data_IF_906173701836
#
_entry.id   IF_906173701836
#
_cell.length_a   1.000
_cell.length_b   1.000
_cell.length_c   1.000
_cell.angle_alpha   90.00
_cell.angle_beta   90.00
_cell.angle_gamma   90.00
#
_symmetry.space_group_name_H-M   'P 1'
#
loop_
_entity.id
_entity.type
_entity.pdbx_description
1 polymer ?
#
# COMPACT_ATOMS: atom_id res chain seq x y z
N UNK A 1 14.40 -47.01 24.68
CA UNK A 1 15.79 -45.62 24.88
C UNK A 1 14.85 -45.12 23.33
N UNK A 2 15.00 -45.55 22.24
CA UNK A 2 14.43 -44.86 21.28
C UNK A 2 13.22 -44.00 20.82
N UNK A 3 12.41 -44.53 21.32
CA UNK A 3 10.78 -44.14 21.54
C UNK A 3 10.39 -43.14 22.37
N UNK A 4 10.71 -42.93 23.18
CA UNK A 4 11.17 -41.76 24.26
C UNK A 4 11.57 -40.54 23.92
N UNK A 5 12.94 -40.94 23.02
CA UNK A 5 13.20 -39.18 22.80
C UNK A 5 12.29 -38.94 21.27
N UNK A 6 12.38 -39.79 20.22
CA UNK A 6 10.87 -39.36 19.41
C UNK A 6 9.92 -38.60 20.56
N UNK A 7 9.00 -39.42 21.01
CA UNK A 7 8.15 -39.07 21.87
C UNK A 7 8.34 -37.71 22.23
N UNK A 8 9.40 -37.37 23.19
CA UNK A 8 10.12 -35.94 23.74
C UNK A 8 10.28 -34.94 22.48
N UNK A 9 10.90 -35.66 21.47
CA UNK A 9 11.14 -34.47 20.08
C UNK A 9 9.65 -34.12 19.29
N UNK A 10 8.56 -34.76 19.32
CA UNK A 10 7.77 -34.84 18.59
C UNK A 10 6.63 -33.44 19.96
N UNK A 11 6.92 -33.95 21.08
CA UNK A 11 6.07 -32.88 22.18
C UNK A 11 6.89 -31.55 22.10
N UNK A 12 8.03 -31.32 22.12
CA UNK A 12 9.04 -30.07 22.03
C UNK A 12 8.48 -29.73 20.28
N UNK A 13 8.39 -29.88 19.48
CA UNK A 13 7.97 -29.40 18.11
C UNK A 13 6.51 -28.72 18.27
N UNK A 14 5.64 -29.79 19.11
CA UNK A 14 4.40 -29.33 19.51
C UNK A 14 4.10 -28.06 20.64
N UNK A 15 5.04 -27.91 21.20
CA UNK A 15 4.89 -26.65 22.02
C UNK A 15 5.78 -25.73 21.42
N UNK A 16 6.68 -25.49 20.40
CA UNK A 16 6.90 -24.96 19.71
C UNK A 16 6.09 -24.08 18.70
N UNK A 17 5.44 -24.95 17.95
CA UNK A 17 3.64 -25.04 17.54
C UNK A 17 2.89 -23.90 17.95
N UNK A 18 2.42 -24.27 19.08
CA UNK A 18 1.45 -23.67 19.80
C UNK A 18 2.05 -22.30 20.21
N UNK A 19 3.21 -22.40 20.83
CA UNK A 19 3.80 -21.17 21.08
C UNK A 19 3.85 -20.06 20.16
N UNK A 20 4.05 -20.53 18.72
CA UNK A 20 4.39 -19.65 17.20
C UNK A 20 2.95 -19.38 16.89
N UNK A 21 1.26 -19.94 17.49
CA UNK A 21 0.66 -19.91 17.11
C UNK A 21 0.15 -18.92 17.89
N UNK A 22 0.03 -19.06 19.44
CA UNK A 22 -0.29 -17.97 20.60
C UNK A 22 0.06 -16.42 20.15
N UNK A 23 1.70 -16.89 19.84
CA UNK A 23 2.11 -15.17 19.62
C UNK A 23 1.57 -14.65 18.36
N UNK A 24 1.26 -15.37 17.37
CA UNK A 24 0.46 -14.75 16.41
C UNK A 24 -1.16 -14.59 16.89
N UNK A 25 -1.69 -15.21 17.39
CA UNK A 25 -3.25 -14.80 17.74
C UNK A 25 -2.62 -13.53 18.91
N UNK A 26 -1.79 -13.18 19.40
CA UNK A 26 -1.31 -12.30 20.48
C UNK A 26 -1.14 -10.59 19.85
N UNK A 27 -0.97 -10.94 18.42
CA UNK A 27 -0.02 -9.92 17.58
C UNK A 27 0.99 -9.73 17.86
N UNK A 28 1.63 -10.85 18.47
CA UNK A 28 3.74 -10.13 19.03
C UNK A 28 4.35 -10.76 18.09
N UNK A 29 3.37 -11.48 16.92
CA UNK A 29 4.30 -11.97 15.59
C UNK A 29 3.53 -11.81 14.58
N UNK A 30 3.97 -11.37 13.12
CA UNK A 30 3.29 -12.01 12.13
C UNK A 30 3.09 -12.82 11.43
N UNK A 31 1.86 -13.61 11.16
CA UNK A 31 1.99 -14.99 10.25
C UNK A 31 3.14 -14.57 9.27
N UNK A 32 4.45 -15.55 8.88
CA UNK A 32 4.98 -15.07 7.77
C UNK A 32 4.14 -15.51 6.45
N UNK A 33 2.58 -16.04 6.40
CA UNK A 33 2.18 -16.46 4.99
C UNK A 33 0.95 -15.69 5.03
N UNK A 34 1.13 -14.16 5.58
CA UNK A 34 -0.48 -13.63 5.41
C UNK A 34 -0.24 -12.72 4.51
N UNK A 35 -1.11 -11.99 3.77
CA UNK A 35 -0.87 -11.01 2.75
C UNK A 35 0.02 -10.12 3.23
N UNK A 36 0.60 -9.44 2.64
CA UNK A 36 1.16 -8.24 2.94
C UNK A 36 0.26 -7.00 2.92
N UNK A 37 0.13 -6.24 4.48
CA UNK A 37 -0.90 -5.28 4.69
C UNK A 37 -0.27 -3.62 4.53
N UNK A 38 -1.77 -2.88 4.34
CA UNK A 38 -0.74 -1.32 4.63
C UNK A 38 -2.12 -0.16 4.93
N UNK A 39 -1.74 0.72 4.71
CA UNK A 39 -2.66 1.68 4.98
C UNK A 39 -2.93 3.34 3.85
N UNK A 40 -4.53 3.58 3.02
CA UNK A 40 -4.21 4.24 2.29
C UNK A 40 -5.03 5.39 3.55
N UNK A 41 -4.45 7.00 2.74
CA UNK A 41 -5.20 7.74 3.23
C UNK A 41 -5.17 8.87 1.82
N UNK A 42 -6.69 8.88 2.02
CA UNK A 42 -7.05 10.16 1.20
C UNK A 42 -7.44 11.39 1.27
N UNK A 43 -6.83 12.59 0.90
CA UNK A 43 -6.52 13.51 1.27
C UNK A 43 -7.36 14.65 0.08
N UNK A 44 -7.91 15.70 0.48
CA UNK A 44 -8.86 16.69 -0.36
C UNK A 44 -7.48 17.31 -1.40
N UNK A 45 -8.04 17.50 -2.66
CA UNK A 45 -7.15 17.87 -3.63
C UNK A 45 -6.95 19.66 -3.75
N UNK A 46 -7.29 20.39 -2.10
CA UNK A 46 -6.93 21.46 -1.42
C UNK A 46 -7.23 22.33 -2.80
N UNK A 47 -8.62 22.20 -3.36
CA UNK A 47 -9.07 23.29 -4.17
C UNK A 47 -10.36 23.89 -2.77
N UNK A 48 -9.63 25.24 -2.62
CA UNK A 48 -10.28 25.81 -1.78
C UNK A 48 -11.63 26.14 -2.78
N UNK A 49 -12.66 25.29 -2.39
CA UNK A 49 -14.12 25.75 -2.69
C UNK A 49 -14.21 26.60 -2.07
N UNK A 50 -14.18 28.21 -1.51
CA UNK A 50 -15.01 29.07 -1.19
C UNK A 50 -16.57 29.04 -1.62
N UNK A 51 -17.12 27.73 -0.42
CA UNK A 51 -18.47 27.57 -1.22
C UNK A 51 -19.23 28.10 -0.22
N UNK A 52 -18.99 29.32 -0.26
CA UNK A 52 -19.74 30.89 0.50
C UNK A 52 -21.76 29.91 0.68
N UNK A 53 -22.04 29.43 2.09
CA UNK A 53 -23.16 29.26 2.04
C UNK A 53 -23.95 30.77 2.45
N UNK A 54 -24.72 30.86 0.91
CA UNK A 54 -25.72 31.72 1.45
C UNK A 54 -26.73 31.45 1.83
N UNK A 55 -26.55 31.77 2.95
CA UNK A 55 -27.86 31.34 3.76
C UNK A 55 -28.73 32.75 3.62
N UNK A 56 -29.53 32.74 2.46
CA UNK A 56 -30.28 33.85 1.74
C UNK A 56 -31.81 33.76 2.53
N UNK A 57 -31.80 34.70 4.08
CA UNK A 57 -32.84 35.05 4.54
C UNK A 57 -33.28 36.65 4.08
N UNK A 58 -33.96 36.42 3.17
CA UNK A 58 -34.76 37.43 2.82
C UNK A 58 -36.11 37.93 3.77
N UNK A 59 -36.43 38.43 4.48
CA UNK A 59 -36.78 39.84 5.13
C UNK A 59 -36.42 41.15 5.26
N UNK A 60 -36.76 42.58 4.50
CA UNK A 60 -37.18 43.88 4.37
C UNK A 60 -36.69 44.25 5.70
N UNK A 61 -35.62 45.84 6.08
CA UNK A 61 -36.64 47.20 5.73
C UNK A 61 -35.48 47.71 5.66
N UNK A 62 -36.48 49.11 4.87
CA UNK A 62 -36.19 50.44 4.47
C UNK A 62 -34.49 51.24 4.48
N UNK A 63 -34.40 51.91 3.03
CA UNK A 63 -33.92 52.72 2.75
C UNK A 63 -34.31 54.02 3.57
N UNK A 64 -33.38 54.79 3.80
CA UNK A 64 -32.84 56.17 2.74
C UNK A 64 -31.41 56.67 3.04
N UNK A 65 -31.33 57.16 2.10
CA UNK A 65 -30.75 58.35 1.14
C UNK A 65 -30.05 58.93 1.94
N UNK A 66 -28.28 59.33 1.38
CA UNK A 66 -27.50 60.67 0.70
C UNK A 66 -26.36 61.22 1.10
N UNK A 67 -25.49 61.20 0.60
CA UNK A 67 -24.71 61.61 1.16
C UNK A 67 -22.80 61.90 0.37
N UNK A 68 -22.62 62.39 -0.19
CA UNK A 68 -21.56 62.56 -1.59
C UNK A 68 -20.29 63.00 -0.06
N UNK A 69 -18.96 62.18 -0.43
CA UNK A 69 -18.10 62.48 0.14
C UNK A 69 -16.41 62.27 -0.88
N UNK A 70 -15.87 63.08 -1.47
CA UNK A 70 -14.64 62.90 -2.37
C UNK A 70 -13.30 62.67 -0.96
N UNK A 71 -12.15 62.25 -1.70
CA UNK A 71 -10.87 62.40 -1.50
C UNK A 71 -10.25 61.85 -0.51
N UNK A 72 -8.95 61.41 -0.78
CA UNK A 72 -8.07 61.79 -0.14
C UNK A 72 -6.91 60.08 0.95
N UNK A 73 -5.71 60.03 0.57
CA UNK A 73 -4.74 59.14 0.79
C UNK A 73 -4.80 57.97 1.08
N UNK A 74 -3.50 57.55 0.28
CA UNK A 74 -2.20 57.36 0.43
C UNK A 74 -1.64 55.94 0.87
N UNK A 75 -0.75 55.30 -0.09
CA UNK A 75 0.32 55.06 0.57
C UNK A 75 0.38 53.48 1.27
N UNK A 76 0.38 52.73 1.11
CA UNK A 76 1.03 51.37 1.95
C UNK A 76 1.28 50.56 1.14
N UNK A 77 3.04 50.54 0.54
CA UNK A 77 3.72 49.78 0.51
C UNK A 77 4.07 49.15 1.39
N UNK A 78 3.24 47.53 1.35
CA UNK A 78 3.70 46.53 2.13
C UNK A 78 4.62 45.57 1.18
N UNK A 79 5.78 45.61 1.27
CA UNK A 79 5.93 44.21 0.87
C UNK A 79 6.39 43.19 1.87
N UNK A 80 5.03 42.66 1.43
CA UNK A 80 5.36 40.80 2.05
C UNK A 80 5.49 39.61 0.90
N UNK A 81 6.80 40.00 0.75
CA UNK A 81 7.06 38.52 0.16
C UNK A 81 7.25 37.57 1.64
N UNK A 82 6.29 37.04 1.64
CA UNK A 82 6.13 35.91 2.76
C UNK A 82 6.39 34.94 1.96
N UNK A 83 7.42 34.51 1.68
CA UNK A 83 7.95 32.85 1.48
C UNK A 83 7.23 31.86 2.77
N UNK A 84 5.94 31.74 2.43
CA UNK A 84 5.18 30.59 3.39
C UNK A 84 5.76 29.46 2.98
N UNK A 85 6.72 29.24 3.55
CA UNK A 85 7.03 27.47 3.91
C UNK A 85 5.46 27.32 3.99
N UNK A 86 5.33 26.63 3.03
CA UNK A 86 3.76 25.80 3.44
C UNK A 86 3.89 24.86 4.63
N UNK A 87 3.34 25.61 5.65
CA UNK A 87 3.46 24.34 6.84
C UNK A 87 2.56 22.80 6.12
N UNK A 88 3.64 22.04 6.29
CA UNK A 88 3.05 20.40 6.51
C UNK A 88 2.36 20.51 7.82
N UNK A 89 0.87 21.18 7.60
CA UNK A 89 -0.46 21.08 8.27
C UNK A 89 -0.65 20.15 7.80
N UNK A 90 -0.63 18.64 8.59
CA UNK A 90 -0.91 17.40 8.00
C UNK A 90 -2.41 17.72 7.62
N UNK A 91 -3.09 17.74 6.51
CA UNK A 91 -4.51 17.55 6.19
C UNK A 91 -5.41 16.90 6.71
N UNK A 92 -6.60 16.89 7.24
CA UNK A 92 -7.14 15.76 8.51
C UNK A 92 -7.65 14.67 6.57
N UNK A 93 -7.45 13.91 6.63
CA UNK A 93 -7.57 13.05 5.60
C UNK A 93 -8.95 12.70 5.79
N UNK A 94 -9.83 12.81 3.99
CA UNK A 94 -11.52 12.52 4.37
C UNK A 94 -11.82 10.73 4.60
N UNK A 95 -10.61 9.64 4.13
CA UNK A 95 -10.57 8.48 4.68
C UNK A 95 -9.02 8.09 5.02
N UNK A 96 -9.76 7.07 5.73
CA UNK A 96 -8.26 6.23 5.84
C UNK A 96 -9.06 4.80 6.18
N UNK A 97 -7.95 4.17 5.45
CA UNK A 97 -8.51 2.91 4.95
C UNK A 97 -7.40 1.65 5.28
N UNK A 98 -7.42 0.65 5.68
CA UNK A 98 -6.74 -0.73 6.00
C UNK A 98 -7.16 -1.68 5.07
N UNK A 99 -5.80 -1.53 4.09
CA UNK A 99 -5.81 -2.43 2.85
C UNK A 99 -4.31 -3.71 2.81
N UNK A 100 -5.49 -4.87 2.09
CA UNK A 100 -4.62 -5.59 1.94
C UNK A 100 -4.12 -5.65 0.51
N UNK A 101 -2.67 -5.94 0.31
CA UNK A 101 -1.57 -5.68 -0.73
C UNK A 101 -1.30 -6.92 -1.60
N UNK A 102 -2.41 -6.69 -3.32
CA UNK A 102 -2.03 -7.36 -4.02
C UNK A 102 -0.86 -7.36 -5.40
N UNK A 103 0.30 -7.25 -5.10
CA UNK A 103 1.46 -6.89 -5.69
C UNK A 103 1.99 -8.02 -6.98
N UNK A 104 1.34 -9.10 -7.09
CA UNK A 104 1.55 -10.12 -7.59
C UNK A 104 0.59 -10.86 -8.64
N UNK A 105 0.67 -11.41 -9.45
CA UNK A 105 -0.15 -11.78 -11.10
C UNK A 105 -1.36 -12.65 -10.23
N UNK A 106 -1.22 -13.29 -9.81
CA UNK A 106 -2.34 -13.78 -8.73
C UNK A 106 -3.02 -13.49 -8.18
N UNK A 107 -2.32 -12.69 -6.77
CA UNK A 107 -3.11 -11.62 -5.81
C UNK A 107 -4.01 -11.00 -6.61
N UNK A 108 -3.61 -10.24 -7.97
CA UNK A 108 -4.28 -9.61 -8.61
C UNK A 108 -5.07 -9.88 -9.47
N UNK A 109 -5.34 -11.60 -10.09
CA UNK A 109 -6.40 -11.74 -10.63
C UNK A 109 -7.37 -12.34 -10.03
N UNK A 110 -7.10 -13.12 -8.29
CA UNK A 110 -7.72 -13.56 -7.44
C UNK A 110 -8.41 -12.02 -7.19
N UNK A 111 -7.73 -11.36 -6.22
CA UNK A 111 -8.27 -9.78 -6.25
C UNK A 111 -9.43 -10.27 -4.85
N UNK A 112 -10.56 -9.75 -4.69
CA UNK A 112 -11.69 -10.37 -3.67
C UNK A 112 -12.40 -11.53 -3.81
N UNK A 113 -12.49 -12.21 -5.09
CA UNK A 113 -13.05 -12.87 -5.69
C UNK A 113 -13.27 -14.23 -4.28
N UNK A 114 -12.15 -14.59 -3.47
CA UNK A 114 -12.21 -15.18 -2.72
C UNK A 114 -12.65 -14.80 -1.29
N UNK A 115 -13.15 -13.33 -1.15
CA UNK A 115 -14.14 -12.84 -0.15
C UNK A 115 -15.42 -13.48 0.26
N UNK A 116 -16.30 -13.21 1.24
CA UNK A 116 -17.58 -13.63 1.17
C UNK A 116 -18.05 -11.73 1.65
N UNK A 117 -17.23 -11.15 1.90
CA UNK A 117 -17.69 -9.89 2.47
C UNK A 117 -16.76 -8.63 2.58
N UNK A 118 -16.44 -7.57 2.46
CA UNK A 118 -15.43 -6.14 2.76
C UNK A 118 -16.31 -5.43 4.12
N UNK A 119 -15.39 -5.33 4.97
CA UNK A 119 -15.85 -4.69 6.14
C UNK A 119 -15.73 -2.93 5.94
N UNK A 120 -16.26 -1.87 6.41
CA UNK A 120 -15.62 -0.63 6.18
C UNK A 120 -14.93 -0.55 6.69
N UNK A 121 -14.06 0.54 6.31
CA UNK A 121 -12.51 1.24 6.41
C UNK A 121 -11.41 -0.05 6.18
N UNK A 122 -11.68 -1.22 5.09
CA UNK A 122 -10.78 -1.80 4.58
C UNK A 122 -10.85 -2.39 3.02
N UNK A 123 -10.43 -2.47 2.55
CA UNK A 123 -10.18 -2.53 0.98
C UNK A 123 -8.83 -3.83 0.83
N UNK A 124 -8.68 -3.64 -0.93
CA UNK A 124 -7.81 -4.16 -1.56
C UNK A 124 -7.00 -3.53 -2.49
N UNK A 125 -5.36 -2.89 -2.03
CA UNK A 125 -4.88 -2.29 -2.90
C UNK A 125 -4.12 -2.70 -3.99
N UNK A 126 -4.04 -2.68 -5.64
CA UNK A 126 -3.60 -3.54 -6.52
C UNK A 126 -2.41 -2.68 -6.75
N UNK A 127 -1.03 -3.32 -6.74
CA UNK A 127 0.03 -2.44 -7.28
C UNK A 127 0.27 -3.01 -8.48
N UNK A 128 0.48 -2.29 -9.87
CA UNK A 128 1.07 -2.14 -10.73
C UNK A 128 2.46 -1.50 -11.00
N UNK A 129 3.22 -2.11 -12.15
CA UNK A 129 4.53 -1.78 -12.02
C UNK A 129 4.85 -0.56 -12.69
N UNK A 130 3.54 -0.33 -13.67
CA UNK A 130 4.33 0.81 -14.66
C UNK A 130 2.32 1.87 -14.51
N UNK A 131 2.35 2.91 -14.43
CA UNK A 131 1.07 3.44 -15.05
C UNK A 131 0.78 3.23 -16.57
N UNK A 132 -1.02 2.46 -16.01
CA UNK A 132 -1.39 2.14 -17.70
C UNK A 132 -3.02 2.29 -17.45
N UNK A 133 -3.49 2.30 -18.68
CA UNK A 133 -4.84 1.40 -19.24
C UNK A 133 -5.01 0.20 -18.59
N UNK A 134 -6.20 0.35 -17.62
CA UNK A 134 -6.07 -1.11 -16.41
C UNK A 134 -7.67 -1.51 -16.42
N UNK A 135 -8.05 -2.54 -16.86
CA UNK A 135 -9.30 -2.92 -16.95
C UNK A 135 -9.52 -4.21 -15.52
N UNK A 136 -10.55 -3.47 -14.82
CA UNK A 136 -11.33 -4.59 -13.47
C UNK A 136 -12.52 -5.12 -13.74
N UNK A 137 -12.08 -6.65 -13.70
CA UNK A 137 -13.36 -7.47 -13.96
C UNK A 137 -14.15 -7.77 -12.28
N UNK A 138 -15.85 -7.77 -12.39
CA UNK A 138 -16.27 -8.27 -11.11
C UNK A 138 -16.13 -9.90 -11.38
N UNK A 139 -14.91 -10.61 -11.53
CA UNK A 139 -15.56 -12.16 -11.77
C UNK A 139 -15.63 -12.83 -10.55
N UNK A 140 -16.65 -13.80 -10.26
CA UNK A 140 -16.70 -14.09 -9.02
C UNK A 140 -17.15 -14.10 -7.85
N UNK A 141 -17.59 -12.18 -8.33
CA UNK A 141 -17.54 -11.74 -7.22
C UNK A 141 -18.91 -11.55 -6.27
N UNK A 142 -18.80 -11.94 -4.80
CA UNK A 142 -20.17 -12.06 -3.88
C UNK A 142 -21.25 -10.94 -3.77
N UNK A 143 -20.04 -10.05 -3.92
CA UNK A 143 -20.47 -8.60 -3.49
C UNK A 143 -20.25 -7.31 -4.06
N UNK A 144 -20.91 -5.64 -3.66
CA UNK A 144 -20.80 -5.12 -4.57
C UNK A 144 -18.91 -3.94 -4.33
N UNK A 145 -18.52 -3.42 -5.07
CA UNK A 145 -17.53 -2.42 -4.41
C UNK A 145 -17.57 -0.89 -5.18
N UNK A 146 -16.42 -0.19 -4.70
CA UNK A 146 -16.33 0.53 -5.55
C UNK A 146 -15.09 0.62 -6.13
N UNK A 147 -14.11 0.77 -7.32
CA UNK A 147 -12.99 0.83 -7.74
C UNK A 147 -12.58 2.17 -7.98
N UNK A 148 -11.57 2.19 -7.41
CA UNK A 148 -10.44 3.67 -7.35
C UNK A 148 -9.55 3.16 -8.18
N UNK A 149 -9.39 4.11 -9.39
CA UNK A 149 -8.07 4.14 -9.82
C UNK A 149 -7.20 5.23 -9.55
N UNK A 150 -5.73 5.16 -9.37
CA UNK A 150 -4.89 6.04 -8.65
C UNK A 150 -3.68 5.92 -9.64
N UNK A 151 -3.06 7.28 -10.38
CA UNK A 151 -2.40 7.50 -10.84
C UNK A 151 -1.02 7.41 -10.03
N UNK A 152 0.38 7.84 -11.34
CA UNK A 152 2.17 7.96 -10.67
C UNK A 152 2.00 8.85 -9.83
N UNK A 153 1.23 9.82 -9.92
CA UNK A 153 1.43 11.30 -8.93
C UNK A 153 0.66 11.13 -7.62
N UNK A 154 -0.01 9.67 -7.67
CA UNK A 154 -1.25 9.22 -6.43
C UNK A 154 -2.01 10.17 -6.79
N UNK A 155 -2.75 11.03 -7.85
CA UNK A 155 -4.49 11.72 -8.01
C UNK A 155 -5.25 10.59 -8.47
N UNK A 156 -6.34 10.70 -7.66
CA UNK A 156 -7.80 9.94 -7.84
C UNK A 156 -7.48 10.18 -9.67
N UNK A 157 -8.15 9.24 -10.23
CA UNK A 157 -8.70 9.32 -12.10
C UNK A 157 -9.84 9.43 -12.11
N UNK A 158 -9.82 8.08 -11.51
CA UNK A 158 -11.50 7.72 -11.74
C UNK A 158 -12.11 6.88 -10.88
N UNK A 159 -13.54 6.89 -10.57
CA UNK A 159 -13.82 6.20 -9.45
C UNK A 159 -14.88 5.28 -10.04
N UNK A 160 -15.24 4.16 -9.88
CA UNK A 160 -16.62 3.18 -10.24
C UNK A 160 -17.40 2.22 -9.42
N UNK A 161 -18.65 2.60 -9.35
CA UNK A 161 -19.41 2.01 -8.75
C UNK A 161 -20.12 0.66 -9.25
N UNK A 162 -19.15 -0.56 -9.05
CA UNK A 162 -19.30 -2.38 -9.74
C UNK A 162 -20.33 -2.69 -8.50
N UNK A 163 -21.18 -3.48 -9.29
CA UNK A 163 -22.22 -4.39 -8.81
C UNK A 163 -21.73 -5.61 -8.77
N UNK A 164 -21.77 -7.02 -7.82
CA UNK A 164 -21.56 -8.29 -8.24
C UNK A 164 -22.33 -8.46 -9.31
N UNK A 165 -21.70 -9.83 -9.71
CA UNK A 165 -22.52 -10.22 -10.49
C UNK A 165 -24.35 -10.95 -10.52
N UNK A 166 -24.65 -11.23 -11.07
CA UNK A 166 -26.33 -11.55 -11.04
C UNK A 166 -26.12 -13.03 -11.10
N UNK A 167 -27.25 -14.21 -10.65
CA UNK A 167 -27.38 -15.64 -10.19
C UNK A 167 -27.07 -15.96 -11.79
N UNK A 168 -27.13 -15.62 -12.34
CA UNK A 168 -26.68 -16.23 -14.33
C UNK A 168 -25.85 -15.66 -14.79
N UNK A 169 -24.56 -14.82 -13.64
CA UNK A 169 -23.64 -14.20 -14.08
C UNK A 169 -22.33 -14.56 -13.70
N UNK A 170 -21.22 -14.58 -14.51
CA UNK A 170 -19.92 -14.95 -13.70
C UNK A 170 -19.21 -13.40 -13.56
N UNK A 171 -19.31 -12.33 -14.15
CA UNK A 171 -18.83 -11.22 -13.89
C UNK A 171 -17.89 -10.66 -14.78
N UNK A 172 -17.68 -11.53 -15.65
CA UNK A 172 -16.69 -11.36 -16.67
C UNK A 172 -16.85 -9.76 -17.67
N UNK A 173 -18.12 -9.69 -18.11
CA UNK A 173 -18.78 -8.97 -19.04
C UNK A 173 -18.23 -7.61 -17.71
N UNK A 174 -18.68 -7.76 -16.72
CA UNK A 174 -18.58 -6.18 -15.96
C UNK A 174 -17.23 -5.65 -15.71
N UNK A 175 -17.07 -5.19 -16.76
CA UNK A 175 -15.62 -4.12 -16.89
C UNK A 175 -15.76 -3.00 -16.24
N UNK A 176 -14.33 -2.69 -15.98
CA UNK A 176 -14.68 -1.25 -15.29
C UNK A 176 -12.61 -1.03 -15.66
N UNK A 177 -12.61 0.45 -16.74
CA UNK A 177 -11.58 0.48 -16.83
C UNK A 177 -11.44 2.15 -16.69
N UNK A 178 -9.90 2.32 -16.39
CA UNK A 178 -9.31 3.57 -15.60
C UNK A 178 -7.80 3.91 -15.86
N UNK A 179 -7.45 4.54 -15.87
CA UNK A 179 -5.70 4.97 -16.12
C UNK A 179 -5.28 5.17 -14.65
N UNK A 180 -4.58 4.01 -14.49
CA UNK A 180 -3.89 4.06 -12.63
C UNK A 180 -2.43 3.16 -12.75
N UNK A 181 -1.79 3.54 -11.56
CA UNK A 181 -0.64 2.66 -11.14
C UNK A 181 -0.98 1.52 -10.20
N UNK A 182 -2.25 2.23 -9.26
CA UNK A 182 -2.67 1.32 -8.26
C UNK A 182 -3.91 1.58 -8.87
N UNK A 183 -4.54 0.58 -7.88
CA UNK A 183 -6.44 0.21 -7.87
C UNK A 183 -6.62 0.17 -6.29
N UNK A 184 -7.46 0.88 -5.75
CA UNK A 184 -8.60 0.76 -4.62
C UNK A 184 -9.52 0.11 -4.79
N UNK A 185 -10.03 -1.41 -3.96
CA UNK A 185 -11.19 -1.47 -3.98
C UNK A 185 -11.69 -1.38 -2.64
N UNK A 186 -12.89 -0.60 -2.53
CA UNK A 186 -13.47 -0.83 -1.32
C UNK A 186 -15.33 -0.75 -1.36
N UNK A 187 -15.64 -0.92 -0.31
CA UNK A 187 -16.84 -1.33 -0.05
C UNK A 187 -17.96 -0.28 -1.01
N UNK A 188 -19.27 -0.91 -1.40
CA UNK A 188 -19.43 0.13 -2.16
C UNK A 188 -20.36 1.19 -1.58
N UNK A 189 -20.31 2.03 -2.16
CA UNK A 189 -20.55 3.55 -2.02
C UNK A 189 -19.83 4.28 -0.75
N UNK A 190 -18.69 3.57 -0.88
CA UNK A 190 -18.17 4.36 1.04
C UNK A 190 -16.80 5.18 0.41
N UNK A 191 -16.87 5.44 -1.48
CA UNK A 191 -16.35 6.79 -1.99
C UNK A 191 -17.40 7.88 -1.30
N UNK A 192 -18.58 7.60 -2.06
CA UNK A 192 -19.68 8.77 -1.57
C UNK A 192 -19.86 8.99 -0.12
N UNK A 193 -20.07 8.00 1.01
CA UNK A 193 -20.50 8.45 2.16
C UNK A 193 -18.62 8.95 2.79
N UNK A 194 -17.57 8.83 2.12
CA UNK A 194 -16.56 9.89 2.80
C UNK A 194 -16.39 11.14 1.91
N UNK A 195 -16.52 10.95 0.74
CA UNK A 195 -16.51 12.35 -0.40
C UNK A 195 -15.21 12.46 -0.75
N UNK A 196 -14.57 11.18 -1.24
CA UNK A 196 -13.46 10.45 -2.06
C UNK A 196 -14.28 10.93 -3.55
N UNK A 197 -13.51 12.11 -4.26
CA UNK A 197 -13.52 12.20 -5.39
C UNK A 197 -12.13 12.01 -6.31
N UNK A 198 -12.92 12.38 -7.88
CA UNK A 198 -11.47 12.51 -8.83
C UNK A 198 -10.67 13.70 -8.34
N UNK A 199 -8.95 13.84 -8.41
CA UNK A 199 -8.48 14.89 -8.54
C UNK A 199 -8.18 14.66 -6.69
N UNK A 200 -8.71 14.37 -6.07
CA UNK A 200 -8.03 13.60 -4.16
C UNK A 200 -6.53 13.04 -4.44
N UNK A 201 -6.06 13.18 -3.60
CA UNK A 201 -4.69 12.92 -3.49
C UNK A 201 -4.43 11.56 -2.30
N UNK A 202 -3.95 10.55 -2.67
CA UNK A 202 -3.41 9.17 -1.76
C UNK A 202 -2.47 9.43 -1.28
N UNK A 203 -2.53 9.21 -0.42
CA UNK A 203 -0.87 8.92 0.55
C UNK A 203 -1.22 7.09 0.69
N UNK A 204 -0.24 6.52 0.68
CA UNK A 204 -0.05 5.02 0.59
C UNK A 204 0.85 4.64 1.61
N UNK A 205 0.70 4.08 2.59
CA UNK A 205 2.01 3.46 3.68
C UNK A 205 2.14 1.82 3.42
N UNK A 206 3.13 1.23 3.20
CA UNK A 206 3.22 0.02 2.94
C UNK A 206 3.66 -0.87 4.21
N UNK A 207 3.12 -1.37 4.76
CA UNK A 207 4.19 -2.20 6.00
C UNK A 207 4.82 -3.53 5.52
N UNK A 208 6.04 -3.02 5.30
CA UNK A 208 6.97 -3.96 4.53
C UNK A 208 7.16 -4.74 5.43
N UNK A 209 7.01 -6.16 5.20
CA UNK A 209 7.50 -7.49 6.31
C UNK A 209 8.37 -8.05 5.48
N UNK A 210 9.39 -6.68 4.78
CA UNK A 210 10.56 -7.35 4.56
C UNK A 210 11.85 -7.49 5.66
N UNK A 211 11.81 -8.17 6.41
CA UNK A 211 12.72 -8.80 7.65
C UNK A 211 14.51 -8.40 7.00
N UNK A 212 14.59 -7.15 7.47
CA UNK A 212 15.70 -6.70 7.23
C UNK A 212 16.55 -7.77 7.80
N UNK A 213 17.26 -8.71 7.35
CA UNK A 213 18.68 -9.61 6.75
C UNK A 213 19.32 -8.20 6.92
N UNK A 214 19.68 -8.06 7.69
CA UNK A 214 21.20 -7.26 7.74
C UNK A 214 22.16 -8.13 7.85
N UNK A 215 22.80 -7.70 6.20
CA UNK A 215 24.12 -8.27 5.85
C UNK A 215 25.08 -8.47 6.97
N UNK A 216 24.83 -9.63 7.47
CA UNK A 216 26.32 -10.34 7.91
C UNK A 216 26.71 -10.46 6.80
N UNK A 217 27.94 -9.76 6.45
CA UNK A 217 28.67 -9.47 4.53
C UNK A 217 29.35 -10.64 4.41
N UNK A 218 29.02 -11.00 3.01
CA UNK A 218 29.25 -12.06 2.36
C UNK A 218 31.12 -11.74 2.50
N UNK A 219 31.94 -11.82 3.78
CA UNK A 219 32.70 -11.99 3.88
C UNK A 219 33.52 -13.16 4.48
N UNK A 220 32.20 -14.01 5.63
CA UNK A 220 32.63 -14.99 6.24
C UNK A 220 32.65 -16.78 5.70
N UNK A 221 31.86 -16.83 4.11
CA UNK A 221 31.65 -17.75 4.04
C UNK A 221 32.99 -18.16 2.70
N UNK A 222 34.42 -17.92 2.93
CA UNK A 222 35.69 -18.38 2.52
C UNK A 222 36.43 -18.86 3.07
N UNK A 223 35.44 -19.37 4.74
CA UNK A 223 36.84 -20.20 5.82
C UNK A 223 36.35 -21.32 5.80
N UNK A 224 34.82 -22.09 5.31
CA UNK A 224 34.16 -23.71 5.27
C UNK A 224 34.11 -23.66 3.97
N UNK A 225 35.14 -23.75 2.56
CA UNK A 225 35.17 -24.34 1.16
C UNK A 225 36.35 -24.57 0.74
N UNK A 226 37.41 -24.69 1.73
CA UNK A 226 38.82 -25.09 1.82
C UNK A 226 39.28 -26.10 2.50
N UNK A 227 38.39 -27.26 3.02
CA UNK A 227 38.93 -28.12 3.24
C UNK A 227 38.54 -29.57 2.56
N UNK A 228 37.60 -29.60 1.48
CA UNK A 228 37.46 -30.82 0.62
C UNK A 228 38.12 -31.12 -0.58
N UNK A 229 39.26 -31.01 -0.32
CA UNK A 229 39.99 -31.83 -1.68
C UNK A 229 41.70 -31.81 -1.24
N UNK A 230 42.07 -32.84 -0.40
CA UNK A 230 43.06 -33.41 -0.58
C UNK A 230 43.02 -35.04 0.02
N UNK A 231 43.17 -35.54 -1.32
CA UNK A 231 43.58 -37.37 -0.89
C UNK A 231 44.67 -37.41 0.04
N UNK A 232 45.12 -38.70 0.42
CA UNK A 232 45.70 -38.93 1.72
C UNK A 232 46.30 -39.48 1.06
N UNK A 233 47.84 -38.58 0.85
CA UNK A 233 49.61 -39.58 0.25
C UNK A 233 49.72 -39.44 1.13
N UNK A 234 50.96 -40.47 1.47
CA UNK A 234 51.80 -40.20 2.34
C UNK A 234 52.71 -40.25 2.06
N UNK A 235 54.07 -39.65 2.77
CA UNK A 235 55.12 -39.40 2.54
C UNK A 235 56.45 -39.47 2.14
N UNK A 236 56.79 -39.21 1.15
CA UNK A 236 58.86 -39.28 1.48
C UNK A 236 59.54 -38.99 0.22
N UNK A 237 60.02 -37.77 0.61
CA UNK A 237 61.67 -37.68 -0.19
C UNK A 237 62.16 -36.08 -1.26
N UNK A 238 62.18 -35.41 -0.35
CA UNK A 238 63.69 -34.73 -0.79
C UNK A 238 64.49 -34.27 -1.74
N UNK A 239 64.66 -33.53 -2.43
CA UNK A 239 65.41 -32.59 -2.84
C UNK A 239 65.86 -32.82 -4.61
N UNK A 240 66.34 -31.77 -5.36
CA UNK A 240 67.33 -30.97 -5.90
C UNK A 240 67.27 -31.23 -7.48
N UNK A 241 66.81 -29.53 -7.93
CA UNK A 241 67.93 -29.18 -8.99
C UNK A 241 66.75 -28.95 -10.51
N UNK A 242 66.66 -27.86 -10.97
CA UNK A 242 67.16 -27.27 -12.29
C UNK A 242 66.87 -27.56 -13.82
N UNK A 243 66.16 -26.59 -14.24
CA UNK A 243 66.69 -25.85 -15.36
C UNK A 243 66.19 -26.12 -16.77
N UNK A 244 65.35 -25.54 -17.25
CA UNK A 244 65.56 -25.23 -18.99
C UNK A 244 64.72 -26.41 -20.11
N UNK A 245 63.95 -25.78 -21.12
CA UNK A 245 63.59 -25.24 -21.93
C UNK A 245 63.42 -26.21 -23.19
N UNK A 246 61.98 -25.92 -23.69
CA UNK A 246 62.13 -26.11 -25.15
C UNK A 246 62.58 -27.35 -25.77
N UNK A 247 61.49 -27.75 -26.66
CA UNK A 247 60.74 -27.39 -27.98
C UNK A 247 59.92 -28.37 -28.64
#
# INVERSE_FOLDING_TARGET
MALERVWKGLLVVAILAALGIVLVQAGLVSAPWGPDEGEVRVLDDGSDDDADSESGNGAADSEPADGTGEETNESDESNGSTNETAGDAEREPKAVIDVDIADDRNERYTGLSDHESLEPGNGMLFIHNEEQELDYVMREMDFDIDIIFIDADREITSIHHARAPGPDEDGNDLEYSGRGKWVLEVPRGYANETGIEVGDEVEIDLESNQTTITSVGADSLERFAATADREPTAPAAVDARRISARR
#
